data_IF_672526284731
#
_entry.id   IF_672526284731
#
_cell.length_a   1.000
_cell.length_b   1.000
_cell.length_c   1.000
_cell.angle_alpha   90.00
_cell.angle_beta   90.00
_cell.angle_gamma   90.00
#
_symmetry.space_group_name_H-M   'P 1'
#
loop_
_entity.id
_entity.type
_entity.pdbx_description
1 polymer ?
#
# COMPACT_ATOMS: atom_id res chain seq x y z
N UNK A 1 -29.63 15.47 13.17
CA UNK A 1 -30.52 16.74 12.18
C UNK A 1 -29.36 16.63 11.07
N UNK A 2 -29.40 16.23 9.85
CA UNK A 2 -28.60 16.19 8.47
C UNK A 2 -29.15 17.57 8.06
N UNK A 3 -28.26 17.86 8.22
CA UNK A 3 -28.70 19.69 7.23
C UNK A 3 -29.33 19.61 6.11
N UNK A 4 -29.81 20.99 5.63
CA UNK A 4 -30.87 20.86 4.21
C UNK A 4 -30.37 20.88 3.11
N UNK A 5 -28.97 20.80 2.59
CA UNK A 5 -27.65 20.71 1.67
C UNK A 5 -27.58 18.75 1.15
N UNK A 6 -27.49 18.34 2.36
CA UNK A 6 -26.95 16.39 1.97
C UNK A 6 -28.30 16.30 1.80
N UNK A 7 -30.00 16.65 2.39
CA UNK A 7 -30.93 16.18 1.74
C UNK A 7 -31.45 16.66 0.08
N UNK A 8 -31.41 17.55 -0.70
CA UNK A 8 -31.11 18.27 -1.97
C UNK A 8 -30.30 17.29 -2.82
N UNK A 9 -28.68 17.03 -2.47
CA UNK A 9 -28.32 16.02 -3.13
C UNK A 9 -28.46 14.58 -3.21
N UNK A 10 -29.26 14.22 -2.19
CA UNK A 10 -29.97 12.51 -1.78
C UNK A 10 -31.42 12.33 -2.50
N UNK A 11 -32.01 13.65 -2.40
CA UNK A 11 -33.02 13.61 -3.09
C UNK A 11 -33.22 13.40 -4.71
N UNK A 12 -31.87 13.77 -5.29
CA UNK A 12 -31.56 14.51 -6.63
C UNK A 12 -30.51 12.73 -7.21
N UNK A 13 -30.07 11.87 -6.11
CA UNK A 13 -29.51 10.72 -6.69
C UNK A 13 -30.70 9.63 -6.67
N UNK A 14 -31.94 9.24 -5.89
CA UNK A 14 -33.32 8.84 -5.80
C UNK A 14 -34.10 8.77 -6.58
N UNK A 15 -33.91 9.79 -7.66
CA UNK A 15 -34.21 9.74 -9.30
C UNK A 15 -33.60 8.63 -10.32
N UNK A 16 -32.83 7.71 -10.38
CA UNK A 16 -32.21 7.10 -10.91
C UNK A 16 -32.83 5.33 -10.82
N UNK A 17 -33.59 4.69 -11.69
CA UNK A 17 -34.14 3.61 -11.46
C UNK A 17 -33.31 2.18 -11.03
N UNK A 18 -31.64 2.78 -10.82
CA UNK A 18 -30.69 1.75 -11.17
C UNK A 18 -29.77 1.66 -9.49
N UNK A 19 -30.02 2.21 -8.80
CA UNK A 19 -29.08 2.51 -7.54
C UNK A 19 -29.92 1.11 -6.70
N UNK A 20 -29.05 0.01 -6.57
CA UNK A 20 -28.83 -0.98 -5.49
C UNK A 20 -28.73 -0.19 -4.12
N UNK A 21 -29.75 0.14 -2.92
CA UNK A 21 -29.99 0.30 -1.51
C UNK A 21 -29.67 -1.15 -0.99
N UNK A 22 -27.97 -1.04 -0.77
CA UNK A 22 -27.71 -1.94 0.33
C UNK A 22 -27.27 -1.05 1.76
N UNK A 23 -27.76 -1.64 2.89
CA UNK A 23 -28.12 -1.08 4.28
C UNK A 23 -27.07 -0.38 4.99
N UNK A 24 -25.93 0.08 4.13
CA UNK A 24 -24.95 1.46 4.82
C UNK A 24 -24.90 2.23 3.66
N UNK A 25 -26.01 2.65 3.50
CA UNK A 25 -25.84 4.37 2.86
C UNK A 25 -24.66 4.62 1.90
N UNK A 26 -24.07 3.60 1.82
CA UNK A 26 -22.85 3.44 0.31
C UNK A 26 -23.41 3.38 -0.81
N UNK A 27 -23.67 4.92 -1.39
CA UNK A 27 -23.75 4.70 -2.73
C UNK A 27 -22.88 4.61 -3.88
N UNK A 28 -22.95 3.40 -4.57
CA UNK A 28 -22.71 2.41 -5.31
C UNK A 28 -22.98 3.30 -6.76
N UNK A 29 -21.69 3.79 -7.95
CA UNK A 29 -21.71 3.94 -9.08
C UNK A 29 -21.35 3.10 -10.17
N UNK A 30 -21.32 3.60 -11.49
CA UNK A 30 -20.72 2.98 -12.40
C UNK A 30 -20.32 4.00 -13.27
N UNK A 31 -19.46 3.21 -14.08
CA UNK A 31 -18.76 4.73 -15.46
C UNK A 31 -19.78 4.88 -16.39
N UNK A 32 -19.71 6.42 -15.92
CA UNK A 32 -21.54 7.15 -17.01
C UNK A 32 -22.33 7.28 -16.26
N UNK A 33 -22.45 6.89 -15.61
CA UNK A 33 -24.01 7.27 -14.21
C UNK A 33 -23.79 8.76 -14.13
N UNK A 34 -24.99 9.35 -14.33
CA UNK A 34 -25.41 10.72 -13.78
C UNK A 34 -25.02 11.01 -12.29
N UNK A 35 -24.34 11.25 -11.93
CA UNK A 35 -24.44 11.76 -9.83
C UNK A 35 -25.24 12.63 -9.82
N UNK A 36 -25.04 14.17 -10.77
CA UNK A 36 -25.92 15.56 -10.00
C UNK A 36 -25.66 15.98 -11.12
N UNK A 37 -26.44 17.66 -10.53
CA UNK A 37 -26.37 18.87 -11.33
C UNK A 37 -25.70 19.72 -10.69
N UNK A 38 -24.43 20.68 -11.98
CA UNK A 38 -23.84 21.02 -11.46
C UNK A 38 -24.61 22.27 -11.28
N UNK A 39 -24.28 22.50 -9.78
CA UNK A 39 -24.36 23.97 -9.32
C UNK A 39 -23.78 25.08 -9.04
N UNK A 40 -23.77 26.51 -9.04
CA UNK A 40 -22.81 26.78 -8.04
C UNK A 40 -21.51 26.76 -6.89
N UNK A 41 -22.50 25.74 -6.13
CA UNK A 41 -22.06 24.89 -5.07
C UNK A 41 -21.55 23.46 -5.13
N UNK A 42 -21.19 22.89 -6.24
CA UNK A 42 -20.80 21.68 -6.17
C UNK A 42 -19.88 22.11 -7.50
N UNK A 43 -18.51 21.34 -7.39
CA UNK A 43 -17.09 20.78 -7.76
C UNK A 43 -16.84 19.74 -8.33
N UNK A 44 -16.64 19.30 -9.58
CA UNK A 44 -15.99 17.97 -9.97
C UNK A 44 -14.64 17.99 -9.37
N UNK A 45 -14.61 16.50 -8.56
CA UNK A 45 -13.78 15.58 -7.50
C UNK A 45 -13.17 14.59 -8.56
N UNK A 46 -11.81 13.99 -7.93
CA UNK A 46 -11.88 12.50 -8.23
C UNK A 46 -12.39 12.17 -8.61
N UNK A 47 -12.53 11.04 -10.17
CA UNK A 47 -13.47 10.23 -10.55
C UNK A 47 -14.68 10.81 -11.04
N UNK A 48 -14.72 12.22 -10.90
CA UNK A 48 -16.37 12.58 -11.74
C UNK A 48 -15.43 13.41 -13.05
N UNK A 49 -16.63 13.73 -13.61
CA UNK A 49 -16.19 14.71 -15.18
C UNK A 49 -17.38 15.53 -15.50
N UNK A 50 -17.02 16.16 -16.10
CA UNK A 50 -19.00 17.33 -16.20
C UNK A 50 -19.17 17.51 -17.48
N UNK A 51 -20.09 16.84 -17.92
CA UNK A 51 -20.58 17.18 -19.54
C UNK A 51 -22.31 17.62 -19.40
N UNK A 52 -22.13 18.37 -20.41
CA UNK A 52 -23.59 19.17 -20.45
C UNK A 52 -24.71 19.57 -19.31
N UNK A 53 -23.39 19.80 -18.29
CA UNK A 53 -24.27 20.70 -16.91
C UNK A 53 -24.77 19.79 -16.08
N UNK A 54 -24.08 18.51 -15.88
CA UNK A 54 -24.39 17.49 -15.36
C UNK A 54 -23.17 16.93 -14.84
N UNK A 55 -22.93 16.13 -13.53
CA UNK A 55 -21.83 15.28 -13.45
C UNK A 55 -21.84 14.34 -13.30
N UNK A 56 -21.05 13.23 -13.81
CA UNK A 56 -21.29 11.82 -14.24
C UNK A 56 -19.82 11.08 -13.53
N UNK A 57 -19.93 10.21 -13.54
CA UNK A 57 -18.79 8.97 -12.97
C UNK A 57 -17.43 8.81 -13.95
N UNK A 58 -16.70 8.87 -13.81
CA UNK A 58 -15.56 8.18 -14.47
C UNK A 58 -15.48 6.57 -14.23
N UNK A 59 -14.93 6.40 -13.07
CA UNK A 59 -15.01 5.25 -12.60
C UNK A 59 -16.41 4.10 -11.98
N UNK A 60 -15.65 2.89 -11.84
CA UNK A 60 -17.51 1.91 -10.82
C UNK A 60 -16.47 2.73 -9.04
N UNK A 61 -17.39 2.50 -8.75
CA UNK A 61 -16.61 3.40 -6.96
C UNK A 61 -17.87 3.56 -6.21
N UNK A 62 -17.49 4.23 -4.90
CA UNK A 62 -18.33 5.05 -3.88
C UNK A 62 -18.30 6.48 -3.73
N UNK A 63 -20.20 7.17 -4.19
CA UNK A 63 -20.02 8.73 -4.17
C UNK A 63 -19.12 8.99 -2.89
N UNK A 64 -18.40 9.83 -2.76
CA UNK A 64 -17.93 10.65 -1.67
C UNK A 64 -18.35 12.01 -1.95
N UNK A 65 -18.95 12.82 -1.17
CA UNK A 65 -19.47 14.15 -0.51
C UNK A 65 -18.81 14.99 0.23
N UNK A 66 -17.46 15.61 0.02
CA UNK A 66 -16.67 16.34 0.98
C UNK A 66 -17.00 17.54 0.90
N UNK A 67 -17.69 18.06 1.99
CA UNK A 67 -18.23 19.29 2.38
C UNK A 67 -17.17 20.52 3.55
N UNK A 68 -16.14 20.17 3.42
CA UNK A 68 -14.88 20.67 4.10
C UNK A 68 -14.18 21.94 3.50
N UNK A 69 -15.09 22.49 2.65
CA UNK A 69 -15.22 24.13 2.25
C UNK A 69 -17.01 24.32 2.52
N UNK A 70 -16.86 25.49 3.54
CA UNK A 70 -18.61 26.20 4.12
C UNK A 70 -19.07 26.36 2.29
N UNK A 71 -18.21 26.66 1.28
CA UNK A 71 -18.51 27.21 0.33
C UNK A 71 -18.93 26.45 -0.75
N UNK A 72 -17.88 25.28 -1.13
CA UNK A 72 -18.20 24.49 -2.59
C UNK A 72 -18.37 22.88 -1.43
N UNK A 73 -19.33 21.89 -2.61
CA UNK A 73 -19.48 20.68 -2.30
C UNK A 73 -18.62 19.84 -3.47
N UNK A 74 -17.20 19.02 -3.40
CA UNK A 74 -16.93 18.59 -4.09
C UNK A 74 -16.98 16.81 -4.01
N UNK A 75 -17.57 16.56 -5.18
CA UNK A 75 -18.14 15.52 -5.28
C UNK A 75 -16.97 14.51 -6.03
N UNK A 76 -16.72 12.97 -5.21
CA UNK A 76 -16.01 12.43 -5.59
C UNK A 76 -15.92 10.88 -5.80
N UNK A 77 -15.38 10.11 -6.88
CA UNK A 77 -15.98 8.28 -6.64
C UNK A 77 -14.69 7.89 -6.53
N UNK A 78 -14.43 7.52 -5.01
CA UNK A 78 -13.30 6.60 -5.10
C UNK A 78 -13.61 5.06 -5.27
N UNK A 79 -12.89 4.37 -5.08
CA UNK A 79 -13.16 2.59 -5.11
C UNK A 79 -12.89 1.70 -4.02
N UNK A 80 -13.51 1.40 -3.82
CA UNK A 80 -13.92 0.77 -1.95
C UNK A 80 -12.62 0.20 -1.83
N UNK A 81 -11.60 0.42 -0.62
CA UNK A 81 -10.82 -0.25 -0.21
C UNK A 81 -9.24 0.05 -1.35
N UNK A 82 -9.57 1.06 -2.12
CA UNK A 82 -8.33 1.76 -2.82
C UNK A 82 -8.26 3.36 -2.48
N UNK A 83 -7.07 3.65 -1.00
CA UNK A 83 -6.38 4.73 -0.87
C UNK A 83 -5.04 4.95 -2.01
N UNK A 84 -4.87 5.69 -2.67
CA UNK A 84 -4.00 6.74 -3.21
C UNK A 84 -2.91 6.67 -2.14
N UNK A 85 -2.15 5.72 -1.57
CA UNK A 85 -1.24 6.22 -0.73
C UNK A 85 0.16 5.73 -0.96
N UNK A 86 0.62 7.13 -1.32
CA UNK A 86 2.54 7.18 -1.49
C UNK A 86 3.26 6.64 -0.29
N UNK A 87 4.07 5.88 -0.61
CA UNK A 87 5.44 6.02 0.23
C UNK A 87 5.41 7.43 0.71
N UNK A 88 5.75 7.71 2.14
CA UNK A 88 6.57 9.16 3.00
C UNK A 88 7.29 8.74 3.23
N UNK A 89 8.58 9.49 3.44
CA UNK A 89 9.71 9.52 4.21
C UNK A 89 9.63 8.88 5.34
N UNK A 90 10.58 7.86 6.21
CA UNK A 90 10.15 7.41 7.50
C UNK A 90 8.84 6.54 7.55
N UNK A 91 8.44 5.95 6.18
CA UNK A 91 7.07 5.18 6.26
C UNK A 91 7.67 3.43 6.40
N UNK A 92 7.19 2.84 7.26
CA UNK A 92 7.70 1.07 7.09
C UNK A 92 6.80 0.53 5.95
N UNK A 93 7.35 0.25 4.91
CA UNK A 93 7.16 -0.72 3.61
C UNK A 93 7.65 -2.00 3.26
N UNK A 94 6.33 -2.85 2.91
CA UNK A 94 6.59 -3.99 2.71
C UNK A 94 7.30 -4.02 0.97
N UNK A 95 8.56 -4.69 0.91
CA UNK A 95 8.90 -4.82 -0.21
C UNK A 95 8.99 -5.99 -1.01
N UNK A 96 9.11 -6.38 -1.95
CA UNK A 96 9.80 -7.86 -2.86
C UNK A 96 10.95 -7.35 -3.53
N UNK A 97 11.60 -8.24 -2.81
CA UNK A 97 13.52 -8.09 -3.79
C UNK A 97 13.30 -8.84 -5.47
N UNK A 98 13.16 -7.73 -6.36
CA UNK A 98 13.33 -8.33 -7.57
C UNK A 98 15.04 -8.78 -8.17
N UNK A 99 16.05 -7.77 -7.81
CA UNK A 99 17.01 -8.13 -8.29
C UNK A 99 18.14 -7.77 -7.30
N UNK A 100 19.34 -8.28 -6.79
CA UNK A 100 20.27 -8.67 -6.16
C UNK A 100 21.87 -7.56 -6.86
N UNK A 101 22.56 -6.77 -6.55
CA UNK A 101 23.76 -6.49 -7.20
C UNK A 101 24.37 -6.80 -6.25
N UNK A 102 25.84 -6.61 -5.92
CA UNK A 102 26.97 -6.51 -4.68
C UNK A 102 26.52 -5.01 -4.48
N UNK A 103 26.45 -3.66 -4.71
CA UNK A 103 26.18 -2.35 -4.46
C UNK A 103 24.78 -2.45 -4.00
N UNK A 104 23.67 -2.91 -4.69
CA UNK A 104 22.63 -2.37 -4.32
C UNK A 104 21.45 -3.55 -4.33
N UNK A 105 20.12 -3.49 -4.11
CA UNK A 105 19.19 -4.25 -4.13
C UNK A 105 18.15 -3.65 -4.54
N UNK A 106 17.47 -3.84 -5.87
CA UNK A 106 15.94 -2.84 -6.69
C UNK A 106 14.68 -4.14 -5.98
N UNK A 107 13.70 -3.64 -5.39
CA UNK A 107 12.75 -4.04 -4.48
C UNK A 107 11.57 -3.34 -5.36
N UNK A 108 10.55 -4.23 -5.29
CA UNK A 108 9.22 -3.40 -5.89
C UNK A 108 8.27 -3.11 -4.39
N UNK A 109 7.79 -1.91 -4.01
CA UNK A 109 7.06 -1.60 -2.56
C UNK A 109 5.58 -1.78 -3.31
N UNK A 110 4.69 -3.07 -2.14
CA UNK A 110 3.16 -3.46 -2.53
C UNK A 110 3.01 -2.73 -1.44
N UNK A 111 3.24 -2.62 -0.25
CA UNK A 111 2.72 -2.37 1.05
C UNK A 111 3.14 -1.29 1.81
N UNK A 112 2.38 -0.23 2.15
CA UNK A 112 2.56 0.98 3.12
C UNK A 112 1.88 1.02 4.20
N UNK A 113 2.37 0.89 5.79
CA UNK A 113 1.59 0.99 6.76
C UNK A 113 0.60 0.17 6.74
N UNK A 114 0.60 -1.58 6.56
CA UNK A 114 -0.63 -2.06 6.58
C UNK A 114 -1.44 -2.01 4.78
N UNK A 115 -1.41 -0.98 4.46
CA UNK A 115 -2.14 -0.60 3.45
C UNK A 115 -1.59 -1.15 1.63
N UNK A 116 -2.26 -1.95 1.28
CA UNK A 116 -1.73 -2.86 -0.41
C UNK A 116 -1.97 -1.22 -1.23
N UNK A 117 -1.14 -1.59 -2.17
CA UNK A 117 -1.05 -0.13 -2.92
C UNK A 117 -1.91 -0.85 -4.36
N UNK A 118 -2.09 -0.30 -5.17
CA UNK A 118 -2.64 -0.39 -6.73
C UNK A 118 -1.91 -0.76 -7.21
N UNK A 119 -0.51 0.10 -7.40
CA UNK A 119 0.47 -0.81 -7.87
C UNK A 119 1.79 0.12 -7.30
N UNK A 120 2.72 -1.07 -7.40
CA UNK A 120 4.25 -1.51 -7.34
C UNK A 120 4.87 0.05 -7.24
N UNK A 121 5.44 0.17 -6.12
CA UNK A 121 6.25 1.67 -6.51
C UNK A 121 8.25 0.60 -6.35
N UNK A 122 9.02 1.67 -7.40
CA UNK A 122 10.68 0.83 -7.05
C UNK A 122 11.30 1.30 -5.98
N UNK A 123 11.81 0.21 -5.00
CA UNK A 123 12.44 0.67 -4.07
C UNK A 123 14.10 -0.08 -4.63
N UNK A 124 14.72 0.82 -3.99
CA UNK A 124 16.11 0.93 -4.01
C UNK A 124 16.82 0.69 -3.15
N UNK A 125 17.40 -0.32 -2.68
CA UNK A 125 18.32 -0.63 -0.37
C UNK A 125 19.93 -0.66 -1.44
N UNK A 126 20.48 -0.07 -0.76
CA UNK A 126 21.89 0.21 -1.10
C UNK A 126 22.67 -0.68 0.63
N UNK A 127 23.83 -1.00 -0.14
CA UNK A 127 24.56 -1.86 0.85
C UNK A 127 24.76 -1.58 1.93
N UNK A 128 25.38 0.21 1.99
CA UNK A 128 25.31 0.87 3.57
C UNK A 128 23.80 1.36 4.09
N UNK A 129 22.87 0.81 3.42
CA UNK A 129 21.52 1.00 4.14
C UNK A 129 21.03 -0.24 4.85
N UNK A 130 21.48 -1.38 4.60
CA UNK A 130 21.53 -2.85 5.14
C UNK A 130 21.57 -2.74 6.73
N UNK A 131 22.76 -2.96 7.19
CA UNK A 131 23.16 -2.78 8.64
C UNK A 131 23.45 -0.89 8.98
N UNK A 132 23.23 -1.24 10.66
CA UNK A 132 23.62 0.00 10.71
C UNK A 132 25.05 0.23 11.25
N UNK A 133 25.26 -1.31 11.92
CA UNK A 133 27.09 -1.46 12.51
C UNK A 133 27.62 -2.06 10.94
N UNK A 134 28.78 -2.27 10.90
CA UNK A 134 29.88 -2.95 10.03
C UNK A 134 29.53 -3.16 8.44
N UNK A 135 28.98 -1.75 8.06
CA UNK A 135 28.63 -1.16 6.82
C UNK A 135 29.20 -2.01 5.34
N UNK A 136 30.93 -1.71 5.63
CA UNK A 136 31.79 -2.51 5.01
C UNK A 136 31.44 -3.68 4.67
N UNK A 137 31.24 -4.55 5.93
CA UNK A 137 31.58 -6.26 5.75
C UNK A 137 30.15 -6.72 4.74
N UNK A 138 28.81 -6.04 4.88
CA UNK A 138 27.68 -6.01 3.91
C UNK A 138 27.82 -6.70 2.53
N UNK A 139 26.98 -7.91 2.89
CA UNK A 139 27.02 -8.80 1.26
C UNK A 139 25.57 -8.60 1.47
N UNK A 140 25.27 -8.46 0.23
CA UNK A 140 24.09 -8.03 -0.32
C UNK A 140 23.30 -9.25 -0.26
N UNK A 141 23.95 -10.48 -1.35
CA UNK A 141 23.65 -11.48 -1.70
C UNK A 141 23.63 -12.51 -0.23
N UNK A 142 23.96 -12.23 0.85
CA UNK A 142 24.01 -12.79 1.84
C UNK A 142 23.04 -12.39 2.98
N UNK A 143 22.23 -11.25 2.82
CA UNK A 143 21.45 -10.71 2.90
C UNK A 143 19.90 -10.94 2.69
N UNK A 144 20.09 -10.73 1.10
CA UNK A 144 18.81 -10.70 0.68
C UNK A 144 19.22 -11.68 -0.88
N UNK A 145 18.15 -12.69 -0.90
CA UNK A 145 17.74 -13.20 -2.55
C UNK A 145 16.48 -12.23 -3.36
N UNK A 146 16.57 -12.63 -4.52
CA UNK A 146 15.10 -12.81 -5.30
C UNK A 146 14.17 -13.38 -4.76
N UNK A 147 12.97 -12.73 -4.54
CA UNK A 147 12.24 -13.23 -4.21
C UNK A 147 11.56 -12.72 -2.88
N UNK A 148 12.79 -12.52 -2.17
CA UNK A 148 12.30 -12.26 -0.87
C UNK A 148 11.42 -11.37 -0.24
N UNK A 149 10.23 -11.82 0.90
CA UNK A 149 9.83 -9.75 0.87
C UNK A 149 10.36 -9.60 2.30
N UNK A 150 10.68 -8.40 2.30
CA UNK A 150 11.14 -7.54 3.22
C UNK A 150 10.25 -5.96 4.00
N UNK A 151 10.61 -6.01 5.10
CA UNK A 151 10.15 -4.69 5.64
C UNK A 151 11.35 -3.34 5.40
N UNK A 152 11.16 -2.56 5.42
CA UNK A 152 12.03 -1.68 5.11
C UNK A 152 11.31 -0.02 5.20
N UNK A 153 12.29 0.85 5.63
CA UNK A 153 11.69 2.22 5.95
C UNK A 153 12.34 2.84 5.24
N UNK A 154 11.65 3.60 4.32
CA UNK A 154 11.87 5.03 3.25
C UNK A 154 12.81 5.95 4.06
N UNK A 155 13.86 5.91 3.41
CA UNK A 155 14.76 7.25 3.89
C UNK A 155 14.68 8.50 3.00
N UNK A 156 14.77 8.16 1.57
CA UNK A 156 14.38 9.14 1.04
C UNK A 156 13.54 9.02 -0.20
N UNK A 157 13.21 9.67 -1.25
CA UNK A 157 12.36 9.89 -2.34
C UNK A 157 12.82 10.40 -3.13
N UNK A 158 13.42 9.17 -4.59
CA UNK A 158 13.68 10.09 -5.78
C UNK A 158 13.05 10.43 -6.77
N UNK A 159 13.21 10.96 -8.02
CA UNK A 159 12.40 11.21 -8.99
C UNK A 159 11.91 9.53 -9.71
N UNK A 160 12.64 8.58 -9.34
CA UNK A 160 11.69 7.40 -10.39
C UNK A 160 11.46 6.47 -9.41
N UNK A 161 11.82 6.39 -7.57
CA UNK A 161 12.11 5.33 -6.65
C UNK A 161 12.37 6.04 -5.52
N UNK A 162 12.20 5.01 -4.60
CA UNK A 162 12.25 4.92 -3.09
C UNK A 162 13.47 4.71 -2.52
N UNK A 163 14.20 5.50 -1.68
CA UNK A 163 15.27 4.84 -0.86
C UNK A 163 15.02 4.14 0.32
N UNK A 164 15.43 2.84 0.52
CA UNK A 164 15.09 1.80 1.51
C UNK A 164 16.06 1.84 2.57
N UNK A 165 15.97 1.64 3.57
CA UNK A 165 17.16 1.15 4.53
C UNK A 165 16.04 -0.22 5.24
N UNK A 166 16.89 -0.93 5.53
CA UNK A 166 16.79 -1.90 6.76
C UNK A 166 17.95 -1.87 7.84
N UNK A 167 18.24 -1.15 8.04
CA UNK A 167 19.50 -0.82 9.15
C UNK A 167 19.21 -1.38 10.52
N UNK A 168 18.08 -1.21 10.90
CA UNK A 168 17.10 -1.59 11.96
C UNK A 168 16.69 -2.44 12.68
N UNK A 169 17.01 -3.06 13.82
CA UNK A 169 16.54 -4.83 13.74
C UNK A 169 15.43 -5.23 13.57
N UNK A 170 14.56 -4.55 13.69
CA UNK A 170 13.24 -5.00 13.03
C UNK A 170 13.03 -4.65 11.73
N UNK A 171 13.41 -4.70 11.06
CA UNK A 171 13.44 -3.97 9.28
C UNK A 171 14.60 -5.13 8.86
N UNK A 172 14.01 -5.85 7.61
CA UNK A 172 14.64 -7.10 7.24
C UNK A 172 13.77 -8.26 6.07
N UNK A 173 14.28 -9.46 6.38
CA UNK A 173 13.49 -10.63 5.57
C UNK A 173 12.67 -11.13 6.78
N UNK A 174 11.29 -11.09 6.01
CA UNK A 174 9.75 -11.55 6.35
C UNK A 174 9.13 -12.84 6.36
N UNK A 175 9.50 -12.81 4.85
CA UNK A 175 9.32 -14.15 4.03
C UNK A 175 10.05 -14.36 3.28
N UNK A 176 10.80 -15.23 3.37
CA UNK A 176 11.56 -16.19 2.01
C UNK A 176 11.00 -17.66 2.03
N UNK A 177 11.82 -18.11 0.71
CA UNK A 177 11.10 -19.41 0.27
C UNK A 177 12.50 -19.70 -0.27
N UNK A 178 12.40 -21.36 -0.23
CA UNK A 178 13.60 -22.15 -0.48
C UNK A 178 13.53 -22.28 -1.92
N UNK A 179 14.72 -22.35 -2.73
CA UNK A 179 14.89 -22.77 -4.58
C UNK A 179 14.68 -24.36 -3.82
N UNK A 180 13.94 -25.02 -4.14
CA UNK A 180 13.79 -26.33 -4.39
C UNK A 180 13.38 -26.31 -5.89
N UNK A 181 14.45 -27.44 -6.39
CA UNK A 181 14.64 -27.72 -8.29
C UNK A 181 13.40 -28.51 -8.24
N UNK A 182 12.72 -28.81 -7.07
CA UNK A 182 10.78 -29.16 -8.04
C UNK A 182 9.67 -28.18 -8.22
N UNK A 183 10.36 -26.85 -7.93
CA UNK A 183 8.79 -25.72 -8.45
C UNK A 183 8.28 -25.47 -7.35
N UNK A 184 8.06 -26.25 -6.11
CA UNK A 184 7.39 -25.76 -4.78
C UNK A 184 8.19 -24.97 -4.19
N UNK A 185 7.40 -23.73 -4.27
CA UNK A 185 8.27 -22.31 -2.94
C UNK A 185 7.78 -22.87 -1.54
N UNK A 186 9.00 -23.25 -0.74
CA UNK A 186 8.89 -23.85 0.61
C UNK A 186 8.94 -22.73 1.32
N UNK A 187 8.04 -21.94 2.19
CA UNK A 187 8.64 -20.78 3.12
C UNK A 187 9.27 -21.31 4.12
N UNK A 188 10.39 -20.67 4.44
CA UNK A 188 11.54 -20.51 5.28
C UNK A 188 11.09 -20.08 6.90
N UNK A 189 11.76 -20.97 7.97
CA UNK A 189 11.48 -20.50 8.88
C UNK A 189 12.66 -19.61 9.88
N UNK A 190 12.87 -18.77 10.32
CA UNK A 190 13.35 -17.56 10.80
C UNK A 190 14.24 -18.54 12.19
N UNK A 191 15.64 -18.86 12.33
CA UNK A 191 16.44 -19.58 12.95
C UNK A 191 16.83 -18.56 14.24
N UNK A 192 17.61 -17.28 13.24
CA UNK A 192 18.42 -16.53 14.10
C UNK A 192 18.02 -14.81 13.19
N UNK A 193 19.19 -13.97 13.76
CA UNK A 193 19.12 -12.48 13.27
C UNK A 193 19.69 -12.71 11.45
N UNK A 194 20.61 -13.78 11.30
CA UNK A 194 21.11 -14.04 10.01
C UNK A 194 20.76 -14.85 9.60
N UNK A 195 20.31 -15.81 9.64
CA UNK A 195 19.92 -17.25 8.97
C UNK A 195 18.33 -17.68 9.59
N UNK A 196 18.11 -18.20 7.96
CA UNK A 196 16.79 -18.57 7.90
C UNK A 196 16.73 -20.21 7.62
N UNK A 197 15.68 -21.29 8.01
CA UNK A 197 15.96 -22.53 7.89
C UNK A 197 15.31 -23.35 6.94
N UNK A 198 15.05 -24.01 5.97
CA UNK A 198 13.60 -24.50 5.50
C UNK A 198 13.20 -26.03 6.10
N UNK A 199 12.09 -25.72 6.26
CA UNK A 199 11.46 -26.71 7.05
C UNK A 199 11.59 -28.61 6.67
N UNK A 200 11.66 -28.26 5.48
CA UNK A 200 11.49 -29.86 5.13
C UNK A 200 13.10 -30.28 4.47
N UNK A 201 14.03 -29.29 4.14
CA UNK A 201 15.26 -29.69 3.68
C UNK A 201 15.99 -29.60 4.75
N UNK A 202 15.95 -28.99 6.01
CA UNK A 202 16.95 -28.51 7.01
C UNK A 202 17.79 -27.76 6.58
N UNK A 203 18.26 -27.13 5.44
CA UNK A 203 18.89 -25.93 5.05
C UNK A 203 18.90 -25.39 5.47
N UNK A 204 20.01 -24.30 5.96
CA UNK A 204 20.51 -23.13 6.09
C UNK A 204 20.63 -22.36 5.18
N UNK A 205 20.02 -20.78 5.06
CA UNK A 205 20.51 -20.24 4.24
C UNK A 205 20.59 -18.61 4.82
N UNK A 206 21.83 -17.92 4.80
CA UNK A 206 22.06 -16.85 4.91
C UNK A 206 20.80 -15.47 5.01
N UNK A 207 20.18 -14.99 5.93
CA UNK A 207 19.22 -14.05 5.41
C UNK A 207 19.45 -12.73 6.38
N UNK A 208 19.50 -11.55 6.03
CA UNK A 208 19.32 -10.43 7.19
C UNK A 208 17.74 -10.65 7.70
N UNK A 209 16.97 -11.29 8.42
CA UNK A 209 15.89 -11.57 9.18
C UNK A 209 15.50 -10.36 9.59
N UNK A 210 13.72 -10.01 9.29
CA UNK A 210 13.10 -8.80 10.61
C UNK A 210 12.39 -9.44 11.46
N UNK A 211 13.14 -8.62 13.00
CA UNK A 211 12.92 -9.04 14.16
C UNK A 211 11.13 -8.86 14.34
N UNK A 212 10.53 -10.21 14.05
CA UNK A 212 9.17 -9.88 14.19
C UNK A 212 8.59 -9.87 15.53
N UNK A 213 8.10 -9.22 16.32
CA UNK A 213 7.75 -8.90 17.86
C UNK A 213 6.55 -10.11 17.41
N UNK A 214 5.87 -11.00 17.86
CA UNK A 214 4.87 -12.00 18.11
C UNK A 214 3.61 -10.53 18.52
N UNK A 215 2.28 -10.67 18.23
CA UNK A 215 0.99 -9.52 18.20
C UNK A 215 0.96 -9.88 20.09
N UNK A 216 1.10 -10.95 20.64
CA UNK A 216 0.94 -10.71 22.32
C UNK A 216 1.96 -9.89 22.82
N UNK A 217 3.11 -9.55 22.56
CA UNK A 217 3.98 -8.42 22.98
C UNK A 217 3.55 -6.92 22.98
N UNK A 218 2.45 -6.39 21.94
CA UNK A 218 2.18 -5.30 21.47
C UNK A 218 0.76 -4.87 23.00
N UNK A 219 0.20 -5.31 23.24
CA UNK A 219 -1.18 -5.70 24.35
C UNK A 219 -0.37 -4.68 25.86
N UNK A 220 0.56 -4.70 25.38
CA UNK A 220 1.41 -4.43 27.00
C UNK A 220 1.64 -2.73 27.25
N UNK A 221 1.24 -2.06 26.61
CA UNK A 221 1.45 -0.27 26.43
C UNK A 221 0.06 0.28 26.67
N UNK A 222 -0.41 0.44 27.44
CA UNK A 222 -1.93 1.17 27.67
C UNK A 222 -1.66 2.04 29.27
#
# INVERSE_FOLDING_TARGET
MLTQGTKACADLLLNTDTLSQNEDDMLICLPGDRLCRVEDNIVVGQGTYEQGGYIYASKSGIINIDESNEKCQIVSVHKPGFHLTIPATGDVVTARVLVTTPKFAKCAIFCVRNVLLESSYRGLLRKEDVRETDKDRVDIYKSFKPGDVILARVVNQMEQSFMLSTAEAELGVVVAYASDYRKNRIPMVPIGWSEMQCPQTTIKEPRKVAKVLPESSIKSEK
#
